data_IF_291636037390
#
_entry.id   IF_291636037390
#
_cell.length_a   1.000
_cell.length_b   1.000
_cell.length_c   1.000
_cell.angle_alpha   90.00
_cell.angle_beta   90.00
_cell.angle_gamma   90.00
#
_symmetry.space_group_name_H-M   'P 1'
#
loop_
_entity.id
_entity.type
_entity.pdbx_description
1 polymer ?
#
# COMPACT_ATOMS: atom_id res chain seq x y z
N UNK A 1 -26.83 -43.43 12.91
CA UNK A 1 -27.07 -42.45 13.41
C UNK A 1 -25.49 -41.63 12.69
N UNK A 2 -25.09 -40.78 11.88
CA UNK A 2 -24.17 -40.44 11.36
C UNK A 2 -24.31 -38.48 11.61
N UNK A 3 -23.21 -38.61 12.82
CA UNK A 3 -22.82 -36.66 13.00
C UNK A 3 -21.91 -36.51 11.86
N UNK A 4 -22.35 -35.66 11.00
CA UNK A 4 -21.50 -34.95 10.35
C UNK A 4 -20.78 -34.06 11.27
N UNK A 5 -19.77 -34.06 11.11
CA UNK A 5 -19.03 -33.47 11.66
C UNK A 5 -18.13 -32.11 10.78
N UNK A 6 -18.92 -30.88 11.10
CA UNK A 6 -18.43 -29.86 10.13
C UNK A 6 -17.20 -29.44 10.65
N UNK A 7 -16.13 -30.31 9.83
CA UNK A 7 -14.82 -29.37 9.41
C UNK A 7 -14.50 -27.75 9.88
N UNK A 8 -14.39 -26.68 10.58
CA UNK A 8 -14.04 -25.49 10.39
C UNK A 8 -13.24 -25.43 9.51
N UNK A 9 -12.99 -25.27 8.50
CA UNK A 9 -11.95 -24.81 7.32
C UNK A 9 -11.32 -23.49 7.95
N UNK A 10 -10.18 -24.05 9.07
CA UNK A 10 -9.63 -22.31 9.40
C UNK A 10 -8.81 -21.89 8.33
N UNK A 11 -9.01 -21.34 7.65
CA UNK A 11 -8.72 -20.45 6.52
C UNK A 11 -7.49 -19.69 7.17
N UNK A 12 -5.87 -20.12 7.07
CA UNK A 12 -4.91 -19.27 7.57
C UNK A 12 -5.32 -17.58 7.21
N UNK A 13 -5.38 -17.07 7.94
CA UNK A 13 -5.81 -15.52 7.74
C UNK A 13 -3.95 -14.98 7.63
N UNK A 14 -3.55 -14.43 5.92
CA UNK A 14 -2.19 -14.02 5.67
C UNK A 14 -2.07 -12.90 6.57
N UNK A 15 -1.24 -12.85 7.94
CA UNK A 15 -1.22 -12.01 8.68
C UNK A 15 -0.20 -11.05 8.03
N UNK A 16 -0.34 -9.70 7.90
CA UNK A 16 0.25 -8.74 7.00
C UNK A 16 1.17 -8.40 8.55
N UNK A 17 2.64 -8.64 8.28
CA UNK A 17 3.88 -8.86 9.20
C UNK A 17 4.90 -7.29 8.94
N UNK A 18 5.17 -6.66 9.67
CA UNK A 18 5.78 -5.49 9.54
C UNK A 18 6.79 -5.74 10.22
N UNK A 19 7.91 -5.04 9.92
CA UNK A 19 9.49 -5.41 10.21
C UNK A 19 9.55 -4.95 11.82
N UNK A 20 10.56 -5.50 12.45
CA UNK A 20 10.84 -4.62 14.25
C UNK A 20 11.05 -3.08 14.03
N UNK A 21 10.53 -2.98 14.97
CA UNK A 21 10.16 -1.66 15.47
C UNK A 21 9.22 -0.70 14.66
N UNK A 22 8.73 -1.36 13.49
CA UNK A 22 7.41 -0.88 12.85
C UNK A 22 5.74 -1.32 13.45
N UNK A 23 5.03 -0.10 13.78
CA UNK A 23 4.07 -0.23 14.16
C UNK A 23 2.65 -0.38 12.60
N UNK A 24 2.11 -1.50 12.61
CA UNK A 24 1.40 -2.05 11.43
C UNK A 24 -0.29 -1.36 11.63
N UNK A 25 -0.64 -0.41 10.65
CA UNK A 25 -2.28 0.85 10.80
C UNK A 25 -2.79 -0.26 9.51
N UNK A 26 -3.55 -0.67 9.64
CA UNK A 26 -4.61 -1.78 9.59
C UNK A 26 -5.80 -0.69 8.50
N UNK A 27 -6.09 0.60 8.61
CA UNK A 27 -6.89 1.42 7.56
C UNK A 27 -5.80 1.78 6.42
N UNK A 28 -4.69 1.77 6.61
CA UNK A 28 -3.52 2.09 5.36
C UNK A 28 -2.90 0.68 4.62
N UNK A 29 -2.99 -0.24 5.16
CA UNK A 29 -2.51 -1.42 5.29
C UNK A 29 -0.96 -1.43 4.79
N UNK A 30 -0.13 -0.32 5.53
CA UNK A 30 1.14 0.17 6.14
C UNK A 30 1.80 -0.13 7.43
N UNK A 31 2.88 -0.09 7.42
CA UNK A 31 3.61 -0.23 8.42
C UNK A 31 4.57 0.90 8.85
N UNK A 32 4.65 1.88 9.75
CA UNK A 32 5.01 2.65 10.21
C UNK A 32 6.11 2.99 11.64
N UNK A 33 7.45 3.55 11.62
CA UNK A 33 8.39 4.00 12.45
C UNK A 33 8.53 5.27 12.59
N UNK A 34 8.12 5.39 13.99
CA UNK A 34 8.55 6.64 14.54
C UNK A 34 9.85 6.77 15.24
N UNK A 35 10.63 7.83 14.81
CA UNK A 35 11.94 8.22 15.33
C UNK A 35 11.97 9.22 15.90
N UNK A 36 12.07 9.47 17.20
CA UNK A 36 12.46 10.50 17.83
C UNK A 36 13.50 11.10 18.28
N UNK A 37 14.52 10.03 18.94
CA UNK A 37 16.04 9.97 18.93
C UNK A 37 16.87 9.14 18.21
N UNK A 38 18.15 9.44 17.59
CA UNK A 38 18.84 10.89 17.43
C UNK A 38 17.93 11.71 16.09
N UNK A 39 17.39 12.58 16.30
CA UNK A 39 16.50 13.66 15.00
C UNK A 39 17.79 13.66 13.94
N UNK A 40 17.58 13.92 12.96
CA UNK A 40 18.14 13.60 11.90
C UNK A 40 18.18 14.82 10.76
N UNK A 41 18.82 15.53 10.25
CA UNK A 41 19.08 16.21 8.60
C UNK A 41 18.15 15.42 7.43
N UNK A 42 17.20 15.86 6.46
CA UNK A 42 16.35 15.49 5.75
C UNK A 42 17.12 14.16 5.07
N UNK A 43 18.38 14.42 4.64
CA UNK A 43 18.54 13.45 3.88
C UNK A 43 19.09 12.11 4.51
N UNK A 44 19.82 11.99 5.84
CA UNK A 44 19.94 11.28 6.83
C UNK A 44 19.08 10.57 7.24
N UNK A 45 17.64 11.60 7.33
CA UNK A 45 16.35 10.92 8.03
C UNK A 45 15.80 9.81 7.04
N UNK A 46 16.27 10.25 5.89
CA UNK A 46 15.22 8.92 4.61
C UNK A 46 16.31 8.21 4.16
N UNK A 47 18.05 8.29 4.49
CA UNK A 47 19.23 7.45 4.32
C UNK A 47 18.79 6.01 5.87
N UNK A 48 18.29 6.69 6.98
CA UNK A 48 17.69 5.70 8.13
C UNK A 48 16.77 5.26 7.63
N UNK A 49 15.80 5.65 6.81
CA UNK A 49 14.10 4.62 6.44
C UNK A 49 14.73 3.43 5.70
N UNK A 50 15.66 3.82 4.36
CA UNK A 50 16.41 2.79 3.60
C UNK A 50 16.75 1.96 4.11
N UNK A 51 17.33 1.90 4.84
CA UNK A 51 18.16 0.89 5.66
C UNK A 51 17.18 -0.71 6.00
N UNK A 52 16.17 0.03 6.46
CA UNK A 52 14.58 -0.68 6.59
C UNK A 52 14.03 -0.99 5.74
N UNK A 53 14.16 -1.30 4.46
CA UNK A 53 13.38 -0.91 2.79
C UNK A 53 12.50 -0.03 3.28
N UNK A 54 12.19 1.08 3.71
CA UNK A 54 11.14 2.33 4.21
C UNK A 54 11.61 3.32 3.50
N UNK A 55 10.96 4.06 3.47
CA UNK A 55 10.93 5.43 2.91
C UNK A 55 10.71 6.61 3.94
N UNK A 56 10.77 8.00 4.15
CA UNK A 56 9.83 8.74 5.21
C UNK A 56 9.04 8.78 4.19
N UNK A 57 7.69 9.38 5.46
CA UNK A 57 6.57 8.96 4.81
C UNK A 57 6.16 9.86 4.08
N UNK A 58 4.96 9.19 3.64
CA UNK A 58 4.03 9.76 2.03
C UNK A 58 2.93 9.56 2.94
N UNK A 59 2.32 10.73 2.63
CA UNK A 59 0.41 10.84 3.39
C UNK A 59 -0.56 11.21 2.17
N UNK A 60 -1.57 10.33 1.97
CA UNK A 60 -2.17 10.19 0.84
C UNK A 60 -3.51 10.40 1.25
N UNK A 61 -3.94 10.66 2.96
CA UNK A 61 -4.99 11.11 3.21
C UNK A 61 -5.38 12.22 4.54
N UNK A 62 -6.51 12.66 4.60
CA UNK A 62 -6.77 13.11 6.12
C UNK A 62 -6.99 12.32 7.04
N UNK A 63 -7.45 11.42 6.75
CA UNK A 63 -7.49 10.42 8.06
C UNK A 63 -6.06 9.55 8.72
N UNK A 64 -4.89 9.49 7.61
CA UNK A 64 -3.45 8.98 7.94
C UNK A 64 -2.78 10.30 8.49
N UNK A 65 -2.97 11.61 8.13
CA UNK A 65 -2.27 12.38 8.48
C UNK A 65 -2.80 12.65 10.00
N UNK A 66 -3.50 12.70 10.25
CA UNK A 66 -4.72 12.81 11.95
C UNK A 66 -4.09 12.30 12.19
N UNK A 67 -3.98 10.41 11.97
CA UNK A 67 -3.66 9.53 12.99
C UNK A 67 -2.06 9.68 13.24
N UNK A 68 -1.27 9.75 11.91
CA UNK A 68 0.31 10.15 12.27
C UNK A 68 0.61 10.89 13.40
N UNK A 69 0.15 12.34 13.27
CA UNK A 69 0.53 13.45 14.16
C UNK A 69 0.27 13.06 15.87
N UNK A 70 -1.39 12.40 16.14
CA UNK A 70 -1.60 11.75 16.80
C UNK A 70 -0.75 10.72 17.58
N UNK A 71 -0.60 9.82 16.89
CA UNK A 71 0.65 8.62 17.25
C UNK A 71 1.54 9.29 17.82
N UNK A 72 2.65 10.46 16.70
CA UNK A 72 3.77 11.28 16.76
C UNK A 72 3.99 11.22 18.41
N UNK A 73 2.88 11.85 18.31
CA UNK A 73 2.54 12.85 20.07
C UNK A 73 2.23 11.83 21.23
N UNK A 74 2.08 10.70 21.21
CA UNK A 74 1.96 9.62 21.85
C UNK A 74 3.11 9.02 21.88
N UNK A 75 3.77 8.55 20.86
CA UNK A 75 5.97 8.59 20.91
C UNK A 75 6.53 9.53 21.34
N UNK A 76 6.17 10.85 21.83
CA UNK A 76 6.82 12.19 22.94
C UNK A 76 7.17 12.63 21.93
N UNK A 77 6.76 12.94 20.46
CA UNK A 77 7.09 13.80 19.46
C UNK A 77 6.34 14.67 19.61
N UNK A 78 6.86 15.86 20.07
CA UNK A 78 5.91 17.29 20.61
C UNK A 78 5.87 18.56 19.15
N UNK A 79 5.98 18.22 18.04
CA UNK A 79 6.47 19.23 17.13
C UNK A 79 6.52 18.59 15.54
N UNK A 80 7.66 19.79 15.19
CA UNK A 80 7.84 18.91 13.80
C UNK A 80 8.51 18.12 13.30
N UNK A 81 8.15 17.10 12.63
CA UNK A 81 9.02 15.99 12.38
C UNK A 81 8.99 15.45 10.65
N UNK A 82 9.99 15.19 10.26
CA UNK A 82 9.85 14.76 8.44
C UNK A 82 9.10 13.62 7.93
N UNK A 83 8.88 14.16 6.92
CA UNK A 83 7.92 13.63 6.22
C UNK A 83 8.78 13.81 4.60
N UNK A 84 8.37 12.41 3.91
CA UNK A 84 9.37 12.44 2.72
C UNK A 84 8.59 13.43 1.70
N UNK A 85 8.31 14.52 1.85
CA UNK A 85 8.09 15.74 0.84
C UNK A 85 9.22 16.65 0.79
N UNK A 86 9.60 16.68 0.09
CA UNK A 86 10.47 17.90 -0.51
C UNK A 86 10.50 17.91 -2.03
N UNK A 87 11.41 19.37 -2.25
CA UNK A 87 11.28 19.61 -3.60
C UNK A 87 13.07 20.07 -3.96
N UNK A 88 14.07 19.36 -3.38
CA UNK A 88 15.32 19.89 -3.69
C UNK A 88 15.88 19.56 -4.76
N UNK A 89 15.28 18.57 -5.51
CA UNK A 89 16.06 17.76 -7.19
C UNK A 89 15.00 18.76 -7.98
N UNK A 90 14.04 18.54 -8.13
CA UNK A 90 13.01 18.93 -9.15
C UNK A 90 12.79 20.52 -9.23
N UNK A 91 12.49 20.93 -8.13
CA UNK A 91 12.35 22.22 -7.36
C UNK A 91 10.54 22.30 -7.32
N UNK A 92 9.86 21.15 -7.29
CA UNK A 92 8.62 20.77 -7.47
C UNK A 92 8.42 19.62 -5.97
N UNK A 93 7.68 19.36 -5.42
CA UNK A 93 6.89 19.42 -4.51
C UNK A 93 6.22 17.66 -4.52
N UNK A 94 7.67 16.62 -4.04
CA UNK A 94 6.94 15.53 -4.64
C UNK A 94 7.44 14.43 -3.15
N UNK A 95 7.12 13.21 -3.07
CA UNK A 95 7.73 12.12 -2.43
C UNK A 95 9.01 11.68 -2.60
N UNK A 96 9.93 11.33 -1.41
CA UNK A 96 10.78 10.55 -2.02
C UNK A 96 10.52 8.74 -2.18
N UNK A 97 9.86 8.50 -1.75
CA UNK A 97 9.28 7.55 -2.36
C UNK A 97 8.43 7.47 -3.64
N UNK A 98 8.72 8.13 -4.57
CA UNK A 98 7.94 8.57 -6.08
C UNK A 98 6.50 8.05 -5.97
N UNK A 99 5.43 8.27 -4.67
CA UNK A 99 4.61 8.46 -4.90
C UNK A 99 4.07 9.86 -5.42
N UNK A 100 2.65 9.75 -5.40
CA UNK A 100 1.99 10.73 -6.40
C UNK A 100 1.67 12.01 -5.16
N UNK A 101 1.45 12.54 -5.08
CA UNK A 101 1.50 14.21 -4.34
C UNK A 101 -0.28 14.45 -4.80
N UNK A 102 -1.07 13.53 -4.45
CA UNK A 102 -2.49 14.03 -4.16
C UNK A 102 -3.13 14.48 -3.01
N UNK A 103 -2.57 14.82 -1.81
CA UNK A 103 -3.19 15.15 -0.95
C UNK A 103 -2.01 16.42 -0.18
N UNK A 104 -2.32 17.54 0.40
CA UNK A 104 -1.39 18.29 0.86
C UNK A 104 -2.36 18.93 2.46
N UNK A 105 -1.70 19.53 3.34
CA UNK A 105 -2.11 19.83 4.54
C UNK A 105 -0.97 20.86 4.90
N UNK A 106 -1.37 22.14 4.37
CA UNK A 106 0.25 22.92 4.03
C UNK A 106 -0.50 23.50 5.21
N UNK A 107 0.20 24.20 6.48
CA UNK A 107 -0.42 25.31 7.09
C UNK A 107 -0.48 26.89 6.50
N UNK A 108 -1.48 27.78 7.05
CA UNK A 108 -1.44 29.03 6.24
C UNK A 108 -0.05 29.38 6.01
N UNK A 109 0.21 30.12 4.60
CA UNK A 109 1.03 31.04 4.26
C UNK A 109 2.30 29.78 4.25
N UNK A 110 2.15 28.90 3.86
CA UNK A 110 2.94 27.40 3.53
C UNK A 110 2.85 27.02 2.24
N UNK A 111 3.47 26.51 1.12
CA UNK A 111 5.12 26.43 1.56
C UNK A 111 5.78 28.06 1.30
N UNK A 112 6.41 28.18 2.02
CA UNK A 112 7.43 29.31 1.72
C UNK A 112 8.55 28.80 0.56
N UNK A 113 9.24 29.58 -0.10
CA UNK A 113 9.40 30.41 -1.29
C UNK A 113 11.10 29.42 -1.15
N UNK A 114 11.58 29.68 0.09
CA UNK A 114 13.32 29.34 0.53
C UNK A 114 13.49 27.83 0.91
N UNK A 115 13.06 27.79 1.59
CA UNK A 115 12.81 26.15 2.43
C UNK A 115 12.40 24.52 1.12
N UNK A 116 12.89 23.88 1.52
CA UNK A 116 12.95 22.91 0.37
C UNK A 116 12.39 21.84 0.71
N UNK A 117 12.45 21.13 2.27
CA UNK A 117 11.81 20.39 3.11
C UNK A 117 10.65 20.46 3.88
N UNK A 118 9.65 19.89 3.76
CA UNK A 118 8.63 19.71 4.72
C UNK A 118 8.15 18.39 6.04
N UNK A 119 8.02 19.01 7.07
CA UNK A 119 7.32 18.42 8.08
C UNK A 119 6.39 18.84 8.61
N UNK A 120 5.86 17.60 9.24
CA UNK A 120 4.36 17.69 9.92
C UNK A 120 4.68 17.69 11.27
N UNK A 121 3.70 19.07 11.67
CA UNK A 121 3.33 19.67 13.49
C UNK A 121 2.72 18.46 14.00
N UNK A 122 3.23 17.78 14.19
CA UNK A 122 1.80 16.61 15.73
C UNK A 122 1.08 17.39 16.49
N UNK A 123 1.48 18.58 16.91
CA UNK A 123 0.17 19.79 17.34
C UNK A 123 -1.11 20.02 16.95
N UNK A 124 -0.92 19.77 15.62
CA UNK A 124 -2.22 20.48 14.63
C UNK A 124 -2.66 20.00 13.49
N UNK A 125 -1.17 18.87 12.96
CA UNK A 125 -1.27 17.97 11.76
C UNK A 125 -0.71 18.78 10.28
N UNK A 126 -0.62 19.93 10.89
CA UNK A 126 -0.44 20.75 9.37
C UNK A 126 0.85 20.98 8.83
N UNK A 127 1.53 20.88 7.86
CA UNK A 127 2.80 20.67 6.96
C UNK A 127 3.63 22.09 7.49
N UNK A 128 4.59 22.24 7.55
CA UNK A 128 5.83 23.14 7.01
C UNK A 128 6.49 23.17 6.81
N UNK A 129 7.26 24.35 5.98
CA UNK A 129 8.32 24.25 5.01
C UNK A 129 9.68 24.03 5.92
N UNK A 130 11.04 23.47 5.93
CA UNK A 130 11.99 23.67 7.08
C UNK A 130 13.27 23.50 6.37
N UNK A 131 14.09 24.01 7.09
CA UNK A 131 15.39 23.86 6.03
C UNK A 131 15.64 22.33 6.42
N UNK A 132 16.64 21.66 5.38
CA UNK A 132 16.96 20.20 5.34
C UNK A 132 18.08 20.45 5.54
N UNK A 133 18.52 20.89 6.23
CA UNK A 133 19.75 20.59 6.96
C UNK A 133 19.79 20.42 8.83
N UNK A 134 18.45 21.12 8.87
CA UNK A 134 17.82 20.85 10.19
C UNK A 134 17.65 19.73 11.21
N UNK A 135 17.91 19.27 12.07
CA UNK A 135 17.54 17.87 13.14
C UNK A 135 16.13 17.88 13.40
N UNK A 136 15.63 17.17 12.75
CA UNK A 136 14.29 16.74 13.33
C UNK A 136 13.71 14.91 13.60
N UNK A 137 13.09 14.85 14.56
CA UNK A 137 12.37 13.45 14.22
C UNK A 137 11.63 13.49 13.30
N UNK A 138 11.63 12.15 12.96
CA UNK A 138 11.17 11.39 11.52
C UNK A 138 10.34 10.35 11.55
N UNK A 139 9.44 10.33 10.70
CA UNK A 139 8.61 9.17 10.49
C UNK A 139 8.77 8.04 9.01
N UNK A 140 9.22 6.56 9.33
CA UNK A 140 9.76 6.07 8.37
C UNK A 140 8.38 5.29 7.71
N UNK A 141 8.01 4.98 6.47
CA UNK A 141 6.71 4.20 6.37
C UNK A 141 7.33 2.68 5.23
N UNK A 142 6.52 1.71 5.07
CA UNK A 142 6.59 0.92 4.33
C UNK A 142 5.47 0.31 3.81
N UNK A 143 4.82 -0.50 3.04
CA UNK A 143 3.80 -1.28 2.60
C UNK A 143 3.86 -2.46 3.73
N UNK A 144 3.02 -2.66 3.92
CA UNK A 144 2.84 -4.14 4.79
C UNK A 144 3.33 -5.51 4.05
N UNK A 145 3.87 -6.30 4.53
CA UNK A 145 4.66 -7.40 4.04
C UNK A 145 2.83 -8.78 3.98
N UNK A 146 2.49 -8.68 2.87
CA UNK A 146 1.56 -9.91 2.60
C UNK A 146 2.52 -10.80 2.66
N UNK A 147 2.26 -12.16 4.11
CA UNK A 147 2.99 -13.54 3.27
C UNK A 147 2.70 -13.61 2.16
N UNK A 148 3.25 -14.31 1.36
CA UNK A 148 3.48 -14.49 0.05
C UNK A 148 2.24 -15.93 -0.36
N UNK A 149 1.11 -15.25 -1.22
CA UNK A 149 -0.03 -16.68 -1.15
C UNK A 149 0.50 -17.13 -1.18
N UNK A 150 0.18 -18.76 -0.54
CA UNK A 150 0.11 -19.75 -1.06
C UNK A 150 -0.58 -20.33 -2.12
N UNK A 151 1.03 -20.64 -2.89
CA UNK A 151 0.67 -20.78 -4.11
C UNK A 151 0.45 -22.38 -4.26
N UNK A 152 -1.25 -22.31 -4.41
CA UNK A 152 -2.04 -23.67 -4.90
C UNK A 152 -1.00 -24.35 -5.83
N UNK A 153 -0.42 -25.23 -5.74
CA UNK A 153 0.21 -26.04 -6.57
C UNK A 153 -0.38 -26.28 -8.27
N UNK A 154 0.51 -25.73 -9.17
CA UNK A 154 -0.58 -25.85 -9.97
C UNK A 154 -1.09 -27.10 -10.40
N UNK A 155 -2.62 -26.70 -10.89
CA UNK A 155 -3.27 -28.16 -11.22
C UNK A 155 -2.79 -28.71 -12.15
N UNK A 156 -2.78 -30.21 -12.29
CA UNK A 156 -2.12 -31.09 -12.90
C UNK A 156 -3.27 -30.84 -14.38
N UNK A 157 -2.59 -30.44 -15.03
CA UNK A 157 -2.81 -30.18 -16.44
C UNK A 157 -3.92 -31.01 -17.27
N UNK A 158 -5.23 -31.46 -17.65
CA UNK A 158 -5.67 -32.23 -17.70
C UNK A 158 -5.18 -32.30 -19.13
N UNK A 159 -5.15 -33.97 -19.19
CA UNK A 159 -4.81 -34.53 -20.48
C UNK A 159 -5.45 -34.24 -22.14
N UNK A 160 -4.70 -33.76 -22.98
CA UNK A 160 -5.22 -33.25 -24.22
C UNK A 160 -6.25 -33.76 -24.85
N UNK A 161 -7.70 -33.29 -24.83
CA UNK A 161 -8.69 -34.06 -25.60
C UNK A 161 -8.41 -34.35 -26.61
N UNK A 162 -8.37 -35.54 -27.21
CA UNK A 162 -7.48 -35.93 -28.87
C UNK A 162 -8.57 -35.20 -29.84
N UNK A 163 -7.57 -34.38 -30.73
CA UNK A 163 -8.36 -33.79 -31.61
C UNK A 163 -8.85 -34.65 -32.79
N UNK A 164 -9.94 -35.11 -33.15
CA UNK A 164 -10.26 -35.92 -33.90
C UNK A 164 -9.87 -35.53 -35.61
N UNK A 165 -9.65 -36.19 -35.84
CA UNK A 165 -9.24 -35.89 -37.55
C UNK A 165 -9.84 -35.22 -38.30
N UNK A 166 -10.17 -34.37 -38.91
CA UNK A 166 -11.24 -33.60 -40.07
C UNK A 166 -10.84 -34.39 -41.37
N UNK A 167 -11.69 -35.09 -41.16
CA UNK A 167 -12.01 -36.52 -42.51
C UNK A 167 -13.04 -35.42 -43.32
N UNK A 168 -12.56 -34.99 -44.62
CA UNK A 168 -13.84 -34.54 -45.77
C UNK A 168 -14.58 -35.70 -46.28
N UNK A 169 -15.83 -35.25 -46.38
CA UNK A 169 -16.71 -35.77 -47.39
C UNK A 169 -17.74 -35.01 -47.27
N UNK A 170 -18.37 -34.04 -48.36
CA UNK A 170 -19.66 -33.84 -48.95
C UNK A 170 -20.29 -34.99 -48.99
N UNK A 171 -21.73 -34.55 -48.36
CA UNK A 171 -22.80 -34.79 -49.12
C UNK A 171 -24.31 -33.87 -48.29
N UNK A 172 -24.35 -33.45 -49.32
CA UNK A 172 -25.62 -33.11 -49.58
C UNK A 172 -26.68 -32.69 -48.30
N UNK A 173 -27.27 -31.17 -47.87
CA UNK A 173 -28.13 -30.69 -47.47
C UNK A 173 -29.79 -31.26 -47.68
N UNK A 174 -30.39 -32.14 -46.74
CA UNK A 174 -31.75 -32.60 -46.76
C UNK A 174 -31.95 -32.40 -45.18
N UNK A 175 -33.47 -31.41 -45.78
CA UNK A 175 -33.93 -30.29 -44.48
C UNK A 175 -34.91 -31.39 -43.82
N UNK A 176 -35.17 -31.20 -42.03
CA UNK A 176 -36.06 -31.82 -41.62
C UNK A 176 -37.22 -31.05 -41.53
N UNK A 177 -38.22 -31.17 -42.07
CA UNK A 177 -39.50 -30.27 -41.95
C UNK A 177 -40.21 -30.47 -40.79
N UNK A 178 -40.62 -29.94 -39.99
CA UNK A 178 -41.30 -30.11 -38.35
C UNK A 178 -42.87 -30.21 -38.63
N UNK A 179 -43.35 -31.64 -38.70
CA UNK A 179 -44.70 -31.92 -38.61
C UNK A 179 -45.26 -31.73 -37.34
N UNK A 180 -46.10 -31.03 -36.94
CA UNK A 180 -46.94 -30.91 -35.67
C UNK A 180 -48.09 -32.03 -36.01
N UNK A 181 -48.15 -32.90 -35.09
CA UNK A 181 -49.41 -33.73 -35.09
C UNK A 181 -49.52 -33.23 -33.68
N UNK A 182 -50.26 -32.29 -33.45
CA UNK A 182 -51.44 -32.52 -32.15
C UNK A 182 -52.91 -32.29 -31.83
N UNK A 183 -53.66 -33.49 -31.70
CA UNK A 183 -54.93 -33.74 -31.58
C UNK A 183 -55.44 -32.72 -30.31
N UNK A 184 -56.13 -31.96 -30.50
CA UNK A 184 -58.03 -32.34 -30.04
C UNK A 184 -58.80 -30.75 -30.19
#
# INVERSE_FOLDING_TARGET
>A
MWRLLLVLAVVPVASSTCPFGFTYQQQFNRCYKFVKSPPAAFYMAEENCQETSAHLVSIFSTGENSWLSLYASQQGINGPFYTGLNRVIMNQWGWTDGSPLNYTRWAPGQPNITAQCAAESSADSSWVTVDCSDAYPYVCVQPSVEPPAATCPPAPTPPACPTIPRRLTLLHVQQCKVIRKGLL
#
